data_IF_252618921493
#
_entry.id   IF_252618921493
#
_cell.length_a   1.000
_cell.length_b   1.000
_cell.length_c   1.000
_cell.angle_alpha   90.00
_cell.angle_beta   90.00
_cell.angle_gamma   90.00
#
_symmetry.space_group_name_H-M   'P 1'
#
loop_
_entity.id
_entity.type
_entity.pdbx_description
1 polymer ?
#
# COMPACT_ATOMS: atom_id res chain seq x y z
N UNK A 1 -7.14 24.60 70.68
CA UNK A 1 -5.50 24.74 70.02
C UNK A 1 -5.20 24.74 68.93
N UNK A 2 -4.91 25.76 67.91
CA UNK A 2 -4.40 25.51 66.70
C UNK A 2 -5.61 25.32 65.44
N UNK A 3 -5.79 27.11 64.80
CA UNK A 3 -5.11 27.08 63.62
C UNK A 3 -5.20 27.00 62.20
N UNK A 4 -5.77 26.97 61.41
CA UNK A 4 -5.02 26.85 59.95
C UNK A 4 -5.88 26.75 58.57
N UNK A 5 -6.38 27.82 58.77
CA UNK A 5 -6.84 27.88 57.09
C UNK A 5 -5.46 28.04 55.86
N UNK A 6 -5.95 27.26 54.89
CA UNK A 6 -5.30 27.99 53.27
C UNK A 6 -6.05 27.22 52.46
N UNK A 7 -6.66 28.30 51.63
CA UNK A 7 -7.03 27.73 50.52
C UNK A 7 -5.68 27.78 49.47
N UNK A 8 -5.76 26.84 48.30
CA UNK A 8 -4.89 27.45 47.28
C UNK A 8 -5.69 26.21 46.18
N UNK A 9 -6.03 27.39 45.18
CA UNK A 9 -6.72 27.38 44.15
C UNK A 9 -5.08 26.45 43.36
N UNK A 10 -5.26 25.43 42.51
CA UNK A 10 -4.60 25.21 41.26
C UNK A 10 -5.10 24.89 40.14
N UNK A 11 -6.26 25.56 39.26
CA UNK A 11 -6.56 25.22 38.23
C UNK A 11 -4.87 24.37 37.35
N UNK A 12 -5.04 23.06 37.39
CA UNK A 12 -4.10 22.41 36.26
C UNK A 12 -4.49 22.07 34.86
N UNK A 13 -4.48 22.39 33.57
CA UNK A 13 -5.09 21.62 32.62
C UNK A 13 -4.82 20.02 32.72
N UNK A 14 -5.44 19.51 32.77
CA UNK A 14 -5.02 18.07 32.33
C UNK A 14 -4.82 18.19 30.89
N UNK A 15 -3.86 18.28 30.46
CA UNK A 15 -2.97 17.77 28.81
C UNK A 15 -4.80 16.64 28.24
N UNK A 16 -4.83 17.20 27.21
CA UNK A 16 -5.59 16.32 26.54
C UNK A 16 -4.64 15.13 26.31
N UNK A 17 -4.51 14.08 26.39
CA UNK A 17 -3.86 12.60 26.44
C UNK A 17 -5.02 12.23 25.28
N UNK A 18 -5.17 12.18 23.97
CA UNK A 18 -5.79 11.20 23.47
C UNK A 18 -5.49 10.00 23.89
N UNK A 19 -6.40 9.33 24.59
CA UNK A 19 -6.24 7.93 24.99
C UNK A 19 -6.67 7.29 23.83
N UNK A 20 -5.72 7.16 22.50
CA UNK A 20 -5.68 5.93 21.77
C UNK A 20 -6.48 4.75 21.92
N UNK A 21 -7.80 4.68 21.73
CA UNK A 21 -8.51 3.66 21.76
C UNK A 21 -8.01 2.34 21.39
N UNK A 22 -8.81 1.10 21.72
CA UNK A 22 -8.34 -0.33 20.94
C UNK A 22 -8.62 0.04 20.06
N UNK A 23 -9.68 0.18 19.17
CA UNK A 23 -10.26 0.58 17.74
C UNK A 23 -9.18 1.49 16.80
N UNK A 24 -8.55 2.62 17.59
CA UNK A 24 -7.34 3.08 16.82
C UNK A 24 -6.49 2.26 16.46
N UNK A 25 -5.59 1.34 17.43
CA UNK A 25 -4.56 0.41 17.92
C UNK A 25 -4.96 -0.32 16.59
N UNK A 26 -6.19 -1.35 16.55
CA UNK A 26 -6.58 -2.08 15.75
C UNK A 26 -6.63 -1.38 14.08
N UNK A 27 -7.06 -0.32 13.84
CA UNK A 27 -7.30 0.25 12.64
C UNK A 27 -5.64 0.41 11.75
N UNK A 28 -4.50 1.00 12.82
CA UNK A 28 -3.23 1.41 12.90
C UNK A 28 -2.74 -0.38 11.75
N UNK A 29 -3.10 -1.36 12.69
CA UNK A 29 -2.71 -2.80 12.22
C UNK A 29 -3.06 -2.94 10.99
N UNK A 30 -4.08 -2.72 11.02
CA UNK A 30 -4.84 -3.19 9.61
C UNK A 30 -4.33 -2.37 8.17
N UNK A 31 -3.66 -1.21 8.52
CA UNK A 31 -3.29 -0.63 7.72
C UNK A 31 -1.86 -0.46 7.55
N UNK A 32 -1.22 -1.10 8.68
CA UNK A 32 0.42 -1.51 8.06
C UNK A 32 0.41 -2.94 7.46
N UNK A 33 -0.79 -3.54 8.13
CA UNK A 33 -0.87 -5.01 7.00
C UNK A 33 -0.89 -4.78 5.47
N UNK A 34 -2.35 -4.17 5.49
CA UNK A 34 -2.06 -3.38 4.24
C UNK A 34 -1.09 -3.01 3.45
N UNK A 35 -0.67 -2.19 3.79
CA UNK A 35 0.66 -1.71 3.22
C UNK A 35 2.11 -2.65 2.79
N UNK A 36 2.19 -3.89 3.96
CA UNK A 36 2.69 -4.52 3.43
C UNK A 36 2.40 -5.62 2.79
N UNK A 37 1.04 -6.21 2.33
CA UNK A 37 0.33 -6.43 1.31
C UNK A 37 1.03 -5.68 -0.28
N UNK A 38 0.30 -4.65 -0.22
CA UNK A 38 0.71 -4.11 -1.57
C UNK A 38 2.59 -3.69 -1.82
N UNK A 39 3.38 -3.78 -1.01
CA UNK A 39 4.94 -3.43 -1.13
C UNK A 39 5.25 -5.45 -1.50
N UNK A 40 4.34 -6.06 -0.92
CA UNK A 40 4.89 -7.27 -0.96
C UNK A 40 4.66 -7.85 -2.83
N UNK A 41 3.34 -6.84 -2.86
CA UNK A 41 3.09 -7.49 -4.81
C UNK A 41 4.46 -6.71 -5.53
N UNK A 42 4.32 -5.38 -5.21
CA UNK A 42 5.24 -4.38 -5.98
C UNK A 42 6.61 -4.81 -5.99
N UNK A 43 7.00 -5.49 -4.93
CA UNK A 43 8.45 -6.38 -5.04
C UNK A 43 8.73 -7.19 -5.86
N UNK A 44 7.09 -8.09 -5.80
CA UNK A 44 7.63 -9.58 -6.95
C UNK A 44 7.83 -8.61 -8.28
N UNK A 45 6.06 -7.61 -8.56
CA UNK A 45 6.66 -6.79 -9.95
C UNK A 45 7.62 -6.20 -10.46
N UNK A 46 8.38 -5.25 -9.59
CA UNK A 46 9.89 -5.05 -9.44
C UNK A 46 11.09 -5.75 -10.13
N UNK A 47 11.03 -7.11 -8.92
CA UNK A 47 11.23 -7.79 -9.56
C UNK A 47 11.60 -8.52 -10.53
N UNK A 48 10.35 -8.51 -11.48
CA UNK A 48 9.96 -9.09 -12.77
C UNK A 48 10.02 -8.23 -13.92
N UNK A 49 9.90 -6.81 -13.90
CA UNK A 49 9.96 -5.29 -14.62
C UNK A 49 11.59 -5.23 -14.30
N UNK A 50 12.51 -5.81 -13.67
CA UNK A 50 14.00 -5.66 -13.43
C UNK A 50 14.81 -6.42 -14.63
N UNK A 51 13.73 -7.45 -14.61
CA UNK A 51 14.36 -8.30 -15.87
C UNK A 51 13.85 -8.46 -16.91
N UNK A 52 12.72 -8.21 -17.08
CA UNK A 52 11.77 -8.65 -18.49
C UNK A 52 12.45 -6.98 -19.35
N UNK A 53 12.27 -6.03 -18.39
CA UNK A 53 11.51 -4.76 -18.71
C UNK A 53 12.14 -3.38 -18.12
N UNK A 54 13.50 -3.33 -18.02
CA UNK A 54 14.26 -2.38 -16.83
C UNK A 54 13.85 -1.29 -16.93
N UNK A 55 13.38 -1.03 -18.34
CA UNK A 55 12.94 0.62 -18.43
C UNK A 55 11.96 1.49 -17.57
N UNK A 56 10.78 0.21 -17.00
CA UNK A 56 10.27 0.68 -15.78
C UNK A 56 10.31 0.44 -14.47
N UNK A 57 11.67 0.35 -14.08
CA UNK A 57 12.14 -0.12 -13.05
C UNK A 57 13.73 1.34 -12.45
N UNK A 58 13.24 2.33 -11.72
CA UNK A 58 14.28 2.64 -10.95
C UNK A 58 14.89 2.61 -9.72
N UNK A 59 16.35 2.37 -9.33
CA UNK A 59 16.81 1.88 -8.02
C UNK A 59 15.81 1.04 -7.56
N UNK A 60 15.51 0.26 -7.98
CA UNK A 60 14.10 -0.98 -7.55
C UNK A 60 12.79 -0.60 -7.34
N UNK A 61 12.23 0.40 -8.06
CA UNK A 61 11.33 1.09 -7.77
C UNK A 61 10.39 0.98 -8.91
N UNK A 62 8.90 1.20 -9.07
CA UNK A 62 8.96 1.18 -10.33
C UNK A 62 8.16 2.71 -10.35
N UNK A 63 8.73 2.95 -11.96
CA UNK A 63 8.70 4.43 -12.22
C UNK A 63 7.54 5.12 -12.37
N UNK A 64 7.33 6.25 -11.90
CA UNK A 64 6.03 6.93 -11.30
C UNK A 64 5.68 8.12 -12.45
N UNK A 65 4.89 8.44 -13.12
CA UNK A 65 3.15 8.08 -13.06
C UNK A 65 3.57 6.50 -13.73
N UNK A 66 2.50 5.56 -13.66
CA UNK A 66 2.57 4.18 -14.41
C UNK A 66 1.72 4.37 -15.90
N UNK A 67 2.65 4.29 -16.98
CA UNK A 67 1.62 4.20 -17.81
C UNK A 67 0.81 3.45 -18.35
N UNK A 68 -0.44 3.65 -18.99
CA UNK A 68 -1.29 2.44 -19.14
C UNK A 68 -0.77 0.96 -19.68
N UNK A 69 0.23 1.52 -20.81
CA UNK A 69 1.03 0.20 -21.00
C UNK A 69 1.63 -0.81 -20.38
N UNK A 70 2.03 -0.29 -19.08
CA UNK A 70 2.96 -0.55 -18.02
C UNK A 70 1.91 -1.26 -17.24
N UNK A 71 0.48 -0.62 -16.78
CA UNK A 71 -0.43 -1.08 -16.07
C UNK A 71 -1.18 -2.50 -16.86
N UNK A 72 -0.96 -2.29 -17.82
CA UNK A 72 -1.46 -3.82 -18.88
C UNK A 72 -0.21 -4.67 -18.92
N UNK A 73 0.61 -4.99 -18.92
CA UNK A 73 1.52 -5.63 -18.84
C UNK A 73 2.10 -6.10 -17.49
N UNK A 74 1.78 -5.47 -16.20
CA UNK A 74 1.44 -5.92 -15.23
C UNK A 74 0.37 -6.73 -14.84
N UNK A 75 -1.21 -6.27 -15.48
CA UNK A 75 -1.73 -7.33 -15.48
C UNK A 75 -1.58 -7.94 -15.90
N UNK A 76 -1.09 -8.82 -17.01
CA UNK A 76 -0.70 -10.05 -18.00
C UNK A 76 -0.32 -10.46 -17.06
N UNK A 77 1.19 -9.89 -16.01
CA UNK A 77 1.79 -10.80 -15.25
C UNK A 77 0.96 -11.28 -14.21
N UNK A 78 0.37 -10.37 -13.79
CA UNK A 78 -0.85 -10.99 -12.32
C UNK A 78 -1.42 -11.99 -12.54
N UNK A 79 -2.13 -12.19 -14.25
CA UNK A 79 -2.78 -12.88 -14.37
C UNK A 79 -3.31 -14.69 -14.23
N UNK A 80 -1.96 -14.54 -14.57
CA UNK A 80 -1.18 -15.93 -14.83
C UNK A 80 -0.32 -16.39 -13.26
N UNK A 81 -0.72 -17.75 -13.00
CA UNK A 81 0.14 -18.37 -11.56
C UNK A 81 1.42 -18.31 -12.04
N UNK A 82 2.51 -18.40 -11.14
CA UNK A 82 3.18 -18.18 -10.94
C UNK A 82 4.26 -18.76 -9.97
N UNK A 83 5.70 -19.41 -9.86
CA UNK A 83 6.24 -20.17 -8.64
C UNK A 83 6.72 -18.51 -8.08
N UNK A 84 7.03 -19.39 -6.70
CA UNK A 84 8.22 -18.64 -6.33
C UNK A 84 9.33 -17.36 -6.99
N UNK A 85 10.18 -18.15 -8.10
CA UNK A 85 10.84 -17.62 -8.79
C UNK A 85 10.19 -17.04 -9.71
N UNK A 86 9.22 -16.78 -9.74
CA UNK A 86 8.34 -15.84 -11.12
C UNK A 86 8.07 -16.75 -12.24
N UNK A 87 8.10 -18.07 -12.39
CA UNK A 87 8.56 -18.84 -13.72
C UNK A 87 6.70 -19.30 -14.11
N UNK A 88 5.75 -19.17 -15.01
CA UNK A 88 4.53 -19.58 -14.97
C UNK A 88 4.25 -21.24 -15.00
N UNK A 89 3.43 -21.72 -14.03
CA UNK A 89 3.28 -22.98 -13.77
C UNK A 89 2.54 -23.16 -14.93
N UNK A 90 3.26 -24.62 -15.21
CA UNK A 90 2.30 -25.57 -15.89
C UNK A 90 1.80 -26.88 -15.25
N UNK A 91 0.88 -27.18 -16.08
CA UNK A 91 0.25 -26.35 -16.76
C UNK A 91 -0.23 -25.24 -16.62
N UNK A 92 -0.78 -24.16 -17.67
CA UNK A 92 -1.18 -22.72 -17.22
C UNK A 92 -2.10 -22.73 -16.13
N UNK A 93 -2.21 -21.54 -15.07
CA UNK A 93 -3.46 -21.47 -14.44
C UNK A 93 -3.64 -19.79 -14.12
N UNK A 94 -4.82 -18.99 -14.27
CA UNK A 94 -4.52 -18.18 -13.76
C UNK A 94 -4.93 -17.73 -12.48
N UNK A 95 -5.12 -16.58 -12.16
CA UNK A 95 -5.24 -15.70 -11.01
C UNK A 95 -6.93 -15.74 -10.67
N UNK A 96 -6.91 -15.35 -9.18
CA UNK A 96 -8.50 -14.82 -9.21
C UNK A 96 -8.58 -13.16 -9.75
N UNK A 97 -9.82 -12.69 -10.01
CA UNK A 97 -10.01 -11.71 -10.19
C UNK A 97 -9.85 -10.60 -8.67
N UNK A 98 -10.10 -11.50 -7.32
CA UNK A 98 -9.48 -10.81 -6.42
C UNK A 98 -7.85 -10.55 -6.13
N UNK A 99 -6.88 -11.14 -7.37
CA UNK A 99 -6.06 -11.15 -6.95
C UNK A 99 -5.56 -9.51 -7.73
N UNK A 100 -6.41 -9.56 -9.08
CA UNK A 100 -6.26 -8.80 -9.94
C UNK A 100 -6.36 -7.33 -9.03
N UNK A 101 -7.87 -7.61 -8.63
CA UNK A 101 -8.21 -6.29 -7.54
C UNK A 101 -6.83 -5.59 -6.98
N UNK A 102 -6.42 -6.58 -5.74
CA UNK A 102 -5.25 -5.84 -4.94
C UNK A 102 -4.09 -5.68 -5.82
N UNK A 103 -3.90 -6.30 -7.38
CA UNK A 103 -2.56 -5.31 -8.09
C UNK A 103 -3.41 -4.12 -8.61
N UNK A 104 -4.22 -3.81 -8.71
CA UNK A 104 -5.08 -2.43 -8.84
C UNK A 104 -5.03 -1.61 -7.52
N UNK A 105 -5.19 -2.09 -6.73
CA UNK A 105 -4.56 -1.71 -5.53
C UNK A 105 -3.57 -1.00 -4.70
N UNK A 106 -2.62 -1.68 -5.35
CA UNK A 106 -0.99 -1.71 -4.90
C UNK A 106 -0.71 -0.62 -6.38
N UNK A 107 -1.16 -0.66 -7.82
CA UNK A 107 -0.83 0.89 -8.55
C UNK A 107 -1.66 2.07 -7.81
N UNK A 108 -2.67 2.03 -7.49
CA UNK A 108 -3.32 3.19 -6.85
C UNK A 108 -2.59 3.27 -5.74
N UNK A 109 -2.22 2.67 -5.43
CA UNK A 109 -0.94 3.35 -4.10
C UNK A 109 0.27 3.62 -4.20
N UNK A 110 0.84 3.32 -5.09
CA UNK A 110 2.21 3.62 -5.62
C UNK A 110 1.60 5.20 -6.15
N UNK A 111 0.83 5.23 -6.79
CA UNK A 111 0.83 6.94 -6.81
C UNK A 111 0.54 7.72 -6.21
N UNK A 112 0.04 7.25 -4.86
CA UNK A 112 -0.47 7.68 -3.84
C UNK A 112 0.80 8.03 -2.87
N UNK A 113 1.44 7.22 -2.65
CA UNK A 113 3.13 7.10 -1.68
C UNK A 113 3.80 7.96 -2.68
N UNK A 114 3.50 8.36 -3.90
CA UNK A 114 4.59 9.52 -5.05
C UNK A 114 3.84 10.50 -5.08
N UNK A 115 2.39 10.60 -4.42
CA UNK A 115 1.79 12.12 -4.68
C UNK A 115 1.98 12.83 -6.01
N UNK A 116 1.64 11.72 -6.90
CA UNK A 116 0.85 11.93 -8.43
C UNK A 116 -0.52 11.22 -8.56
N UNK A 117 -1.08 12.38 -9.39
CA UNK A 117 -2.45 11.79 -9.53
C UNK A 117 -2.40 10.54 -10.97
N UNK A 118 -3.77 9.92 -10.75
CA UNK A 118 -3.97 8.59 -11.26
C UNK A 118 -4.46 9.41 -12.67
N UNK A 119 -3.83 9.25 -14.09
CA UNK A 119 -4.26 9.74 -15.56
C UNK A 119 -5.79 8.97 -15.29
N UNK A 120 -6.84 10.02 -16.32
CA UNK A 120 -7.87 9.34 -16.93
C UNK A 120 -7.94 8.42 -17.30
N UNK A 121 -7.34 7.80 -18.53
CA UNK A 121 -7.43 6.94 -18.72
C UNK A 121 -6.78 5.62 -17.95
N UNK A 122 -5.62 5.93 -17.29
CA UNK A 122 -5.38 4.72 -16.16
C UNK A 122 -6.84 4.57 -15.33
N UNK A 123 -7.24 5.59 -14.58
CA UNK A 123 -8.41 5.52 -13.99
C UNK A 123 -9.08 4.37 -14.61
N UNK A 124 -9.45 5.05 -16.08
CA UNK A 124 -10.92 4.12 -16.69
C UNK A 124 -10.20 2.71 -16.51
N UNK A 125 -9.03 2.55 -17.15
CA UNK A 125 -8.66 1.10 -17.10
C UNK A 125 -8.50 0.09 -16.01
N UNK A 126 -8.30 1.04 -15.07
CA UNK A 126 -8.61 0.29 -13.54
C UNK A 126 -9.82 -0.27 -12.96
N UNK A 127 -10.84 0.72 -13.57
CA UNK A 127 -12.00 0.50 -12.86
C UNK A 127 -12.84 -0.67 -13.82
#
# INVERSE_FOLDING_TARGET
MGRGQRQHTTSQPTTSNSTETADDVIALRIVEYTRSQYESILARLVRWLHNEHPQYVTAQRIVVPVTPALCKLMFSYASVKRSLNGYELVPRKYNSVSTINRVKSAVEFLHKEAKVELSTELNAMMK
#
